data_IF_793575081374
#
_entry.id   IF_793575081374
#
_cell.length_a   1.000
_cell.length_b   1.000
_cell.length_c   1.000
_cell.angle_alpha   90.00
_cell.angle_beta   90.00
_cell.angle_gamma   90.00
#
_symmetry.space_group_name_H-M   'P 1'
#
loop_
_entity.id
_entity.type
_entity.pdbx_description
1 polymer ?
#
# COMPACT_ATOMS: atom_id res chain seq x y z
N UNK A 1 -7.33 -9.35 -12.53
CA UNK A 1 -8.93 -8.59 -12.08
C UNK A 1 -9.00 -7.87 -10.52
N UNK A 2 -8.70 -6.02 -10.42
CA UNK A 2 -8.81 -6.01 -8.94
C UNK A 2 -9.82 -6.68 -8.45
N UNK A 3 -9.85 -6.52 -6.92
CA UNK A 3 -11.09 -6.77 -5.81
C UNK A 3 -12.63 -6.29 -6.58
N UNK A 4 -13.27 -6.62 -7.41
CA UNK A 4 -14.88 -6.05 -7.31
C UNK A 4 -15.43 -6.44 -6.38
N UNK A 5 -15.93 -5.06 -5.80
CA UNK A 5 -16.78 -5.38 -4.17
C UNK A 5 -18.26 -5.77 -4.41
N UNK A 6 -18.79 -7.02 -4.02
CA UNK A 6 -19.98 -7.85 -4.08
C UNK A 6 -20.76 -6.80 -3.88
N UNK A 7 -20.68 -5.65 -3.02
CA UNK A 7 -22.04 -4.25 -2.98
C UNK A 7 -20.18 -3.16 -3.15
N UNK A 8 -20.86 -1.59 -3.65
CA UNK A 8 -19.73 -0.72 -3.80
C UNK A 8 -19.91 -0.48 -2.58
N UNK A 9 -20.44 -0.43 -1.46
CA UNK A 9 -20.55 0.30 0.16
C UNK A 9 -19.95 -1.38 0.94
N UNK A 10 -18.78 -2.17 0.50
CA UNK A 10 -18.46 -3.49 1.49
C UNK A 10 -17.55 -3.82 1.07
N UNK A 11 -16.27 -3.09 0.70
CA UNK A 11 -14.74 -2.95 0.73
C UNK A 11 -14.59 -2.70 1.57
N UNK A 12 -13.40 -3.37 2.11
CA UNK A 12 -12.54 -2.85 3.49
C UNK A 12 -11.71 -1.93 2.97
N UNK A 13 -11.55 -0.99 4.04
CA UNK A 13 -10.12 -0.35 3.96
C UNK A 13 -9.13 -1.03 3.22
N UNK A 14 -8.44 0.01 2.54
CA UNK A 14 -7.18 -0.07 2.04
C UNK A 14 -5.79 1.07 2.58
N UNK A 15 -5.15 0.57 3.53
CA UNK A 15 -4.01 1.50 4.20
C UNK A 15 -2.70 1.36 4.00
N UNK A 16 -2.41 1.66 2.61
CA UNK A 16 -0.98 2.15 2.57
C UNK A 16 -0.53 2.80 3.40
N UNK A 17 1.16 2.39 4.34
CA UNK A 17 1.75 3.26 5.42
C UNK A 17 3.51 3.25 5.15
N UNK A 18 3.81 4.42 4.95
CA UNK A 18 4.71 5.19 4.37
C UNK A 18 6.31 4.13 5.00
N UNK A 19 5.74 3.21 6.37
CA UNK A 19 7.18 2.84 6.93
C UNK A 19 7.60 3.63 7.48
N UNK A 20 8.05 2.72 8.25
CA UNK A 20 9.03 3.65 9.78
C UNK A 20 7.93 4.06 10.56
N UNK A 21 6.72 3.67 10.72
CA UNK A 21 6.04 3.95 11.49
C UNK A 21 6.03 3.73 13.11
N UNK A 22 5.71 4.59 13.89
CA UNK A 22 5.75 4.56 16.03
C UNK A 22 5.26 3.25 16.01
N UNK A 23 5.53 2.28 17.10
CA UNK A 23 5.28 1.21 17.48
C UNK A 23 4.91 1.53 18.52
N UNK A 24 5.57 2.51 19.52
CA UNK A 24 5.37 2.30 20.97
C UNK A 24 5.02 3.63 21.94
N UNK A 25 5.52 4.92 21.22
CA UNK A 25 5.17 6.36 21.83
C UNK A 25 4.07 6.57 21.76
N UNK A 26 3.66 6.90 20.25
CA UNK A 26 2.20 7.30 19.35
C UNK A 26 1.92 6.59 18.53
N UNK A 27 1.12 5.17 18.00
CA UNK A 27 1.47 4.59 17.58
C UNK A 27 -0.20 4.88 16.61
N UNK A 28 -0.62 5.93 16.64
CA UNK A 28 -1.65 6.25 16.02
C UNK A 28 -1.79 5.71 14.17
N UNK A 29 -1.14 5.37 13.34
CA UNK A 29 -1.07 4.60 12.44
C UNK A 29 -2.00 3.22 12.51
N UNK A 30 -1.21 2.45 13.43
CA UNK A 30 -1.35 0.79 13.86
C UNK A 30 -2.46 1.10 14.82
N UNK A 31 -2.96 2.16 15.75
CA UNK A 31 -4.38 2.29 16.60
C UNK A 31 -5.48 2.40 15.67
N UNK A 32 -5.31 3.86 14.34
CA UNK A 32 -6.01 3.51 12.96
C UNK A 32 -6.53 2.23 12.74
N UNK A 33 -5.39 1.19 12.25
CA UNK A 33 -5.73 0.17 11.77
C UNK A 33 -6.80 -0.92 12.84
N UNK A 34 -6.38 -0.73 13.30
CA UNK A 34 -6.97 -1.88 14.65
C UNK A 34 -8.51 -1.08 15.03
N UNK A 35 -8.55 0.42 14.67
CA UNK A 35 -9.75 0.30 15.07
C UNK A 35 -10.75 0.01 13.92
N UNK A 36 -10.22 0.32 12.79
CA UNK A 36 -11.50 -0.06 11.47
C UNK A 36 -11.30 -1.75 11.26
N UNK A 37 -10.58 -2.13 12.01
CA UNK A 37 -10.51 -3.64 11.95
C UNK A 37 -11.28 -4.47 13.00
N UNK A 38 -11.97 -3.23 13.95
CA UNK A 38 -12.97 -3.91 14.67
C UNK A 38 -12.58 -3.87 16.25
N UNK A 39 -11.57 -3.16 16.35
CA UNK A 39 -11.07 -2.60 17.54
C UNK A 39 -11.06 -3.57 18.74
N UNK A 40 -11.41 -4.26 19.56
CA UNK A 40 -10.80 -4.92 20.97
C UNK A 40 -11.56 -6.41 20.13
N UNK A 41 -12.55 -6.62 19.76
CA UNK A 41 -13.20 -7.72 18.81
C UNK A 41 -12.38 -8.34 17.43
N UNK A 42 -11.10 -7.34 17.31
CA UNK A 42 -10.33 -7.33 15.91
C UNK A 42 -9.39 -8.26 15.81
N UNK A 43 -9.22 -9.32 14.95
CA UNK A 43 -8.73 -10.98 14.35
C UNK A 43 -7.80 -9.83 13.55
N UNK A 44 -6.42 -9.97 13.84
CA UNK A 44 -5.29 -9.52 12.88
C UNK A 44 -4.08 -10.64 12.44
N UNK A 45 -4.22 -10.69 11.07
CA UNK A 45 -3.30 -11.52 10.46
C UNK A 45 -2.11 -10.87 9.91
N UNK A 46 -1.03 -11.19 10.36
CA UNK A 46 0.41 -10.47 10.51
C UNK A 46 0.52 -11.73 9.18
N UNK A 47 1.52 -11.23 8.15
CA UNK A 47 1.78 -11.22 6.85
C UNK A 47 3.30 -11.05 6.97
N UNK A 48 4.35 -11.73 7.55
CA UNK A 48 5.72 -10.85 7.59
C UNK A 48 6.63 -11.85 6.36
N UNK A 49 6.22 -12.00 5.14
CA UNK A 49 6.59 -12.25 4.01
C UNK A 49 7.76 -11.66 3.29
N UNK A 50 7.72 -10.31 3.21
CA UNK A 50 8.80 -9.08 3.00
C UNK A 50 9.98 -9.20 4.35
N UNK A 51 9.81 -9.60 5.11
CA UNK A 51 10.90 -9.17 6.07
C UNK A 51 11.78 -10.49 6.04
N UNK A 52 13.50 -10.22 6.19
CA UNK A 52 14.41 -11.39 6.44
C UNK A 52 14.57 -11.28 7.28
N UNK A 53 13.79 -10.63 8.50
CA UNK A 53 14.47 -11.08 10.10
C UNK A 53 13.17 -12.08 10.39
N UNK A 54 13.84 -13.20 11.51
CA UNK A 54 12.63 -14.12 11.70
C UNK A 54 11.56 -13.69 12.71
N UNK A 55 11.64 -13.10 13.60
CA UNK A 55 11.30 -12.11 14.24
C UNK A 55 10.32 -11.24 13.74
N UNK A 56 9.87 -10.19 13.01
CA UNK A 56 8.97 -9.17 12.47
C UNK A 56 7.72 -9.69 12.99
N UNK A 57 7.49 -11.26 12.29
CA UNK A 57 6.27 -10.90 12.31
C UNK A 57 5.45 -11.28 13.94
N UNK A 58 6.52 -12.24 14.82
CA UNK A 58 5.97 -12.07 15.84
C UNK A 58 6.37 -10.80 17.04
N UNK A 59 7.05 -9.80 16.38
CA UNK A 59 7.59 -8.51 17.09
C UNK A 59 5.51 -7.97 16.69
N UNK A 60 5.33 -7.51 15.69
CA UNK A 60 3.61 -7.03 15.60
C UNK A 60 2.75 -7.90 16.19
N UNK A 61 2.66 -8.92 16.15
CA UNK A 61 1.56 -10.29 16.55
C UNK A 61 1.85 -9.72 18.37
N UNK A 62 2.81 -9.53 18.67
CA UNK A 62 2.93 -8.73 20.81
C UNK A 62 2.21 -7.24 20.39
N UNK A 63 3.14 -6.18 19.46
CA UNK A 63 2.13 -5.39 19.44
C UNK A 63 0.57 -4.76 19.28
N UNK A 64 -0.21 -5.95 17.91
CA UNK A 64 -1.16 -5.88 18.25
C UNK A 64 -2.08 -6.53 19.35
N UNK A 65 -1.51 -7.60 20.06
CA UNK A 65 -2.35 -8.17 21.36
C UNK A 65 -1.84 -6.85 22.71
N UNK A 66 -0.61 -6.51 22.81
CA UNK A 66 -0.49 -5.35 23.68
C UNK A 66 -1.48 -4.13 23.54
N UNK A 67 -1.90 -3.77 22.15
CA UNK A 67 -2.77 -2.70 21.93
C UNK A 67 -4.70 -3.45 22.26
N UNK A 68 -4.61 -3.91 22.85
CA UNK A 68 -6.15 -5.04 23.10
C UNK A 68 -6.88 -5.30 22.04
N UNK A 69 -6.47 -5.77 20.74
CA UNK A 69 -7.05 -7.12 20.00
C UNK A 69 -7.12 -8.47 20.19
N UNK A 70 -8.54 -8.91 20.09
CA UNK A 70 -8.70 -10.44 20.55
C UNK A 70 -7.92 -11.08 19.99
N UNK A 71 -7.34 -11.22 18.83
CA UNK A 71 -5.88 -12.54 18.51
C UNK A 71 -5.41 -11.59 17.23
N UNK A 72 -3.98 -12.05 17.41
CA UNK A 72 -3.18 -11.71 16.19
C UNK A 72 -2.24 -13.07 16.26
N UNK A 73 -2.28 -13.73 14.26
CA UNK A 73 -1.74 -14.57 13.84
C UNK A 73 -0.23 -14.06 13.06
N UNK A 74 0.91 -14.85 13.24
CA UNK A 74 1.70 -15.09 12.82
C UNK A 74 1.79 -15.50 11.60
N UNK A 75 1.19 -15.74 10.19
CA UNK A 75 0.92 -16.17 9.02
C UNK A 75 2.61 -16.04 8.21
N UNK A 76 3.49 -16.76 8.63
CA UNK A 76 4.75 -17.13 8.42
C UNK A 76 5.35 -18.09 7.00
N UNK A 77 4.41 -16.80 5.82
CA UNK A 77 4.86 -17.74 4.70
C UNK A 77 5.91 -17.46 4.21
N UNK A 78 6.98 -18.37 4.01
CA UNK A 78 8.20 -18.12 3.51
C UNK A 78 8.44 -18.56 2.16
N UNK A 79 7.98 -20.00 1.52
CA UNK A 79 7.52 -19.97 0.42
C UNK A 79 6.69 -19.95 -0.51
N UNK A 80 6.73 -20.34 -1.96
CA UNK A 80 5.47 -19.96 -2.31
C UNK A 80 4.25 -21.56 -2.73
N UNK A 81 5.53 -22.68 -2.33
CA UNK A 81 4.49 -23.65 -1.94
C UNK A 81 3.20 -23.42 -0.39
N UNK A 82 4.12 -22.91 0.32
CA UNK A 82 3.20 -22.67 1.59
C UNK A 82 2.08 -21.97 1.52
N UNK A 83 2.39 -20.38 0.87
CA UNK A 83 1.19 -19.75 -0.04
C UNK A 83 0.28 -20.29 -0.59
N UNK A 84 0.65 -21.71 -1.00
CA UNK A 84 -0.48 -22.28 -2.52
C UNK A 84 -1.17 -23.40 -1.84
N UNK A 85 -0.59 -24.12 -0.87
CA UNK A 85 -0.86 -25.37 -0.28
C UNK A 85 -1.08 -25.43 1.02
N UNK A 86 -0.73 -24.12 1.94
CA UNK A 86 -1.46 -24.80 3.61
C UNK A 86 -2.50 -24.16 3.80
N UNK A 87 -3.45 -25.38 4.24
CA UNK A 87 -5.04 -25.07 4.51
C UNK A 87 -5.27 -24.48 5.78
N UNK A 88 -4.29 -24.39 6.56
CA UNK A 88 -4.29 -23.36 7.97
C UNK A 88 -4.09 -22.07 8.08
N UNK A 89 -2.92 -21.92 7.01
CA UNK A 89 -2.90 -20.37 6.52
C UNK A 89 -4.37 -19.49 6.11
N UNK A 90 -4.68 -20.58 4.80
CA UNK A 90 -6.23 -19.91 4.12
C UNK A 90 -6.97 -20.08 5.37
N UNK A 91 -7.15 -21.21 6.42
CA UNK A 91 -8.24 -21.14 7.27
C UNK A 91 -8.32 -19.73 8.27
N UNK A 92 -6.92 -19.70 9.14
CA UNK A 92 -6.53 -18.59 9.53
C UNK A 92 -6.84 -17.02 9.15
N UNK A 93 -6.71 -17.02 7.80
CA UNK A 93 -6.75 -15.55 7.30
C UNK A 93 -8.33 -15.35 6.82
N UNK A 94 -9.12 -16.37 6.88
CA UNK A 94 -10.35 -16.36 6.39
C UNK A 94 -11.68 -15.96 7.56
N UNK A 95 -10.94 -15.90 9.13
CA UNK A 95 -11.11 -15.90 10.34
C UNK A 95 -11.21 -14.27 10.97
N UNK A 96 -9.88 -13.67 9.96
CA UNK A 96 -9.18 -12.35 10.41
C UNK A 96 -10.53 -11.03 10.01
N UNK A 97 -10.75 -9.90 10.90
CA UNK A 97 -10.62 -8.70 10.36
C UNK A 97 -10.43 -7.42 9.71
N UNK A 98 -8.88 -7.68 10.17
CA UNK A 98 -7.49 -7.43 9.24
C UNK A 98 -6.38 -8.04 9.14
N UNK A 99 -5.89 -7.53 7.94
CA UNK A 99 -4.74 -8.13 7.42
C UNK A 99 -3.73 -6.92 7.56
N UNK A 100 -2.63 -7.25 7.97
CA UNK A 100 -1.15 -6.60 8.17
C UNK A 100 -0.27 -6.91 7.01
N UNK A 101 0.28 -6.40 6.23
CA UNK A 101 1.96 -7.01 4.93
C UNK A 101 3.01 -6.25 6.16
N UNK A 102 4.19 -6.86 6.78
CA UNK A 102 5.24 -6.12 7.42
C UNK A 102 5.94 -5.52 6.12
N UNK A 103 7.06 -4.77 6.51
CA UNK A 103 8.33 -4.05 5.41
C UNK A 103 9.24 -5.09 5.26
N UNK A 104 9.99 -4.97 4.30
CA UNK A 104 11.46 -5.78 4.09
C UNK A 104 11.63 -5.94 2.36
N UNK A 105 11.39 -6.52 1.95
CA UNK A 105 11.52 -6.82 0.08
C UNK A 105 10.41 -6.94 -0.67
N UNK A 106 9.75 -6.15 -1.35
CA UNK A 106 8.48 -5.73 -2.06
C UNK A 106 8.78 -7.30 -3.42
N UNK A 107 9.33 -7.11 -3.86
CA UNK A 107 10.05 -8.36 -4.84
C UNK A 107 9.82 -9.92 -4.27
N UNK A 108 10.32 -10.15 -3.06
CA UNK A 108 10.04 -11.36 -2.35
C UNK A 108 8.64 -11.47 -2.23
N UNK A 109 8.23 -10.42 -1.26
CA UNK A 109 6.47 -10.42 -1.24
C UNK A 109 5.82 -10.84 -2.17
N UNK A 110 6.05 -10.46 -3.24
CA UNK A 110 5.06 -10.45 -4.68
C UNK A 110 5.56 -11.62 -5.66
N UNK A 111 6.86 -12.70 -5.52
CA UNK A 111 7.09 -13.50 -6.05
C UNK A 111 6.97 -15.12 -5.15
N UNK A 112 6.50 -14.68 -3.65
CA UNK A 112 5.69 -15.47 -3.05
C UNK A 112 4.67 -15.32 -2.60
N UNK A 113 3.48 -14.21 -3.08
CA UNK A 113 2.73 -14.38 -2.96
C UNK A 113 1.74 -13.77 -3.94
N UNK A 114 2.53 -13.67 -5.08
CA UNK A 114 1.80 -13.36 -6.57
C UNK A 114 1.00 -14.27 -7.14
N UNK A 115 -0.20 -14.36 -7.43
CA UNK A 115 -1.06 -15.34 -8.07
C UNK A 115 -1.24 -16.58 -7.21
N UNK A 116 -1.16 -16.64 -5.75
CA UNK A 116 -1.28 -17.78 -5.47
C UNK A 116 -2.80 -17.72 -4.51
N UNK A 117 -3.60 -18.88 -4.27
CA UNK A 117 -4.75 -19.09 -3.71
C UNK A 117 -4.71 -17.65 -2.23
N UNK A 118 -3.26 -17.68 -1.50
CA UNK A 118 -3.21 -16.76 -0.32
C UNK A 118 -3.43 -14.92 -0.65
N UNK A 119 -2.55 -14.63 -1.87
CA UNK A 119 -3.33 -13.48 -2.28
C UNK A 119 -4.43 -13.06 -3.29
N UNK A 120 -5.26 -14.35 -3.34
CA UNK A 120 -6.36 -14.17 -4.11
C UNK A 120 -8.04 -14.41 -2.59
N UNK A 121 -7.56 -14.82 -1.92
CA UNK A 121 -8.34 -14.82 -0.56
C UNK A 121 -7.81 -13.51 -0.03
N UNK A 122 -7.03 -13.15 -0.01
CA UNK A 122 -6.52 -11.77 0.77
C UNK A 122 -7.88 -10.56 -0.19
N UNK A 123 -7.24 -10.52 -1.87
CA UNK A 123 -8.11 -9.92 -2.19
C UNK A 123 -9.67 -9.88 -2.12
N UNK A 124 -10.24 -11.66 -1.97
CA UNK A 124 -12.32 -12.14 -1.93
C UNK A 124 -12.06 -11.35 -0.39
N UNK A 125 -11.16 -11.14 1.01
CA UNK A 125 -11.60 -10.71 2.07
C UNK A 125 -11.56 -9.39 2.12
N UNK A 126 -11.09 -8.98 1.12
CA UNK A 126 -11.04 -7.76 1.46
C UNK A 126 -12.28 -6.65 0.43
N UNK A 127 -12.62 -7.44 -0.32
CA UNK A 127 -13.93 -7.81 -1.13
C UNK A 127 -15.18 -7.76 -0.69
N UNK A 128 -14.99 -8.34 0.98
CA UNK A 128 -15.98 -8.38 1.44
C UNK A 128 -16.11 -7.84 3.03
N UNK A 129 -15.42 -6.57 3.15
CA UNK A 129 -15.22 -5.71 4.22
C UNK A 129 -13.63 -6.01 5.26
N UNK A 130 -12.96 -6.99 4.92
CA UNK A 130 -11.40 -6.93 5.89
C UNK A 130 -10.86 -5.78 5.11
N UNK A 131 -10.20 -5.63 6.34
CA UNK A 131 -9.45 -4.21 6.19
C UNK A 131 -7.98 -4.83 5.92
N UNK A 132 -7.43 -3.98 4.69
CA UNK A 132 -5.93 -4.40 4.63
C UNK A 132 -4.81 -3.26 4.64
N UNK A 133 -3.51 -3.62 5.53
CA UNK A 133 -2.46 -2.77 5.62
C UNK A 133 -1.69 -3.26 5.10
N UNK A 134 -0.48 -2.43 5.06
CA UNK A 134 0.59 -2.51 4.57
C UNK A 134 1.78 -1.67 4.78
N UNK A 135 2.85 -1.79 5.07
CA UNK A 135 4.02 -1.19 5.55
C UNK A 135 4.96 -1.01 4.68
N UNK A 136 5.77 0.17 4.24
CA UNK A 136 6.90 -0.41 3.55
C UNK A 136 6.80 -0.81 2.23
N UNK A 137 7.36 -2.26 1.66
CA UNK A 137 7.08 -3.26 1.21
C UNK A 137 5.30 -3.73 1.20
N UNK A 138 5.36 -3.56 1.96
CA UNK A 138 3.94 -3.71 2.29
C UNK A 138 3.04 -2.57 1.45
N UNK A 139 2.99 -1.49 1.47
CA UNK A 139 2.67 -0.72 0.96
C UNK A 139 2.59 -0.77 -0.27
N UNK A 140 4.09 -0.62 -1.00
CA UNK A 140 4.07 -0.95 -2.52
C UNK A 140 3.78 -1.80 -3.10
N UNK A 141 3.23 -3.51 -2.62
CA UNK A 141 2.61 -4.20 -2.64
C UNK A 141 0.98 -4.15 -2.74
N UNK A 142 -0.01 -3.20 -2.28
CA UNK A 142 -0.79 -4.05 -2.52
C UNK A 142 -1.57 -3.23 -3.27
N UNK A 143 -0.92 -1.75 -3.94
CA UNK A 143 -2.00 -1.49 -5.40
C UNK A 143 -1.98 -2.82 -6.54
N UNK A 144 -2.16 -2.33 -7.72
CA UNK A 144 -2.22 -3.48 -9.08
C UNK A 144 -0.98 -3.56 -9.84
N UNK A 145 -0.20 -2.17 -9.82
CA UNK A 145 0.98 -2.20 -10.03
C UNK A 145 1.54 -1.47 -8.82
N UNK A 146 2.74 -1.77 -8.77
CA UNK A 146 4.04 -1.92 -7.56
C UNK A 146 5.69 -1.60 -7.72
N UNK A 147 5.80 -0.04 -7.41
CA UNK A 147 7.32 0.45 -7.65
C UNK A 147 8.56 -0.79 -6.87
N UNK A 148 8.89 -1.72 -7.68
CA UNK A 148 9.75 -2.49 -7.17
C UNK A 148 10.85 -2.19 -7.13
N UNK A 149 11.04 -0.94 -7.44
CA UNK A 149 12.41 -0.10 -7.11
C UNK A 149 12.77 0.78 -8.29
N UNK A 150 14.04 1.55 -7.81
CA UNK A 150 14.37 2.60 -9.05
C UNK A 150 14.74 3.50 -8.46
N UNK A 151 15.88 4.63 -9.16
CA UNK A 151 16.62 5.77 -8.42
C UNK A 151 15.78 6.74 -7.53
N UNK A 152 16.58 7.41 -6.75
CA UNK A 152 16.17 8.53 -6.20
C UNK A 152 16.22 9.95 -6.42
N UNK A 153 15.80 10.82 -6.35
CA UNK A 153 15.87 12.55 -7.24
C UNK A 153 14.43 12.99 -7.89
N UNK A 154 14.75 14.33 -7.15
CA UNK A 154 13.40 15.26 -8.24
C UNK A 154 13.11 15.04 -9.47
N UNK A 155 14.23 15.12 -10.38
CA UNK A 155 13.69 14.60 -11.62
C UNK A 155 13.85 13.67 -12.21
N UNK A 156 12.65 13.53 -12.85
CA UNK A 156 12.04 12.31 -13.64
C UNK A 156 12.88 11.61 -14.65
N UNK A 157 13.30 10.68 -14.92
CA UNK A 157 14.10 10.10 -16.32
C UNK A 157 13.33 9.04 -16.74
N UNK A 158 13.89 8.60 -17.96
CA UNK A 158 13.74 7.18 -18.83
C UNK A 158 13.72 5.94 -17.74
N UNK A 159 13.59 5.12 -17.34
CA UNK A 159 13.83 3.99 -16.92
C UNK A 159 14.09 4.01 -15.56
N UNK A 160 14.10 5.30 -15.03
CA UNK A 160 14.37 5.22 -13.50
C UNK A 160 14.34 4.30 -12.36
N UNK A 161 12.69 3.91 -12.82
CA UNK A 161 11.61 3.21 -12.12
C UNK A 161 11.52 1.61 -12.52
N UNK A 162 11.51 0.82 -11.55
CA UNK A 162 10.97 -0.58 -11.96
C UNK A 162 9.40 -0.91 -11.54
N UNK A 163 8.63 -1.01 -12.42
CA UNK A 163 7.58 -1.57 -12.07
C UNK A 163 7.44 -2.77 -11.96
N UNK A 164 6.26 -3.74 -11.35
CA UNK A 164 6.35 -4.97 -11.18
C UNK A 164 4.91 -5.37 -10.77
N UNK A 165 4.21 -6.10 -11.20
CA UNK A 165 2.61 -6.56 -10.50
C UNK A 165 2.58 -6.20 -9.41
N UNK A 166 1.56 -5.77 -8.46
CA UNK A 166 1.28 -6.15 -6.83
C UNK A 166 -0.08 -6.99 -6.48
N UNK A 167 -0.57 -6.57 -5.50
CA UNK A 167 -1.20 -7.59 -5.18
C UNK A 167 -3.02 -7.39 -5.92
N UNK A 168 -2.94 -6.38 -6.01
CA UNK A 168 -4.32 -5.63 -6.81
C UNK A 168 -5.26 -5.62 -6.24
N UNK A 169 -5.46 -4.52 -5.11
CA UNK A 169 -6.36 -5.02 -3.80
C UNK A 169 -7.08 -3.36 -4.28
N UNK A 170 -6.64 -2.51 -5.04
CA UNK A 170 -7.42 -1.09 -6.34
C UNK A 170 -5.76 -1.17 -7.47
N UNK A 171 -6.56 -0.73 -8.19
CA UNK A 171 -5.84 -0.33 -9.54
C UNK A 171 -5.89 1.05 -10.01
N UNK A 172 -6.55 2.00 -9.14
CA UNK A 172 -6.47 3.56 -8.90
C UNK A 172 -4.77 4.03 -8.73
N UNK A 173 -4.34 3.51 -7.76
CA UNK A 173 -3.17 4.30 -7.22
C UNK A 173 -1.87 3.21 -7.59
N UNK A 174 -0.85 4.37 -7.48
CA UNK A 174 0.53 3.87 -7.70
C UNK A 174 1.12 4.23 -6.35
N UNK A 175 1.63 3.76 -5.81
CA UNK A 175 2.22 3.70 -3.96
C UNK A 175 3.81 4.07 -4.07
N UNK A 176 4.34 4.54 -3.38
CA UNK A 176 5.56 4.73 -3.02
C UNK A 176 5.52 5.34 -1.64
N UNK A 177 6.40 4.87 -1.27
CA UNK A 177 6.78 5.04 0.90
C UNK A 177 8.40 5.79 1.09
N UNK A 178 8.08 5.59 2.15
CA UNK A 178 9.62 6.40 2.51
C UNK A 178 10.20 7.13 1.83
N UNK A 179 8.59 8.47 1.20
CA UNK A 179 8.81 9.38 0.39
C UNK A 179 9.43 10.11 0.36
N UNK A 180 8.86 10.97 0.98
CA UNK A 180 10.19 12.78 1.32
C UNK A 180 11.80 11.99 2.12
N UNK A 181 11.50 11.35 2.85
CA UNK A 181 13.08 10.43 3.75
C UNK A 181 13.81 10.12 2.30
N UNK A 182 13.44 9.67 1.02
CA UNK A 182 13.92 9.07 0.53
C UNK A 182 13.98 9.73 -0.91
N UNK A 183 13.70 10.66 -1.38
CA UNK A 183 13.70 11.73 -2.25
C UNK A 183 12.88 11.33 -3.37
N UNK A 184 11.63 10.55 -3.19
CA UNK A 184 11.03 9.46 -4.21
C UNK A 184 10.33 10.34 -5.67
N UNK A 185 10.43 11.77 -5.33
CA UNK A 185 9.27 12.28 -6.50
C UNK A 185 9.18 12.13 -8.06
N UNK A 186 10.72 11.91 -8.37
CA UNK A 186 11.08 11.95 -10.14
C UNK A 186 10.92 10.45 -10.24
N UNK A 187 10.95 9.73 -9.59
CA UNK A 187 10.23 8.31 -9.72
C UNK A 187 9.09 8.02 -9.70
N UNK A 188 7.80 8.16 -8.85
CA UNK A 188 6.70 8.09 -8.88
C UNK A 188 6.28 9.11 -9.77
N UNK A 189 6.58 10.13 -10.58
CA UNK A 189 6.51 10.78 -11.76
C UNK A 189 6.62 10.26 -13.21
N UNK A 190 7.89 9.62 -13.27
CA UNK A 190 8.21 8.74 -14.28
C UNK A 190 7.78 7.67 -13.69
N UNK A 191 7.21 6.84 -13.02
CA UNK A 191 6.52 5.89 -12.86
C UNK A 191 4.83 5.91 -13.86
N UNK A 192 4.14 6.97 -13.05
CA UNK A 192 2.78 7.41 -13.57
C UNK A 192 2.98 7.86 -15.16
N UNK A 193 3.62 8.81 -15.71
CA UNK A 193 4.36 8.78 -17.24
C UNK A 193 4.30 7.86 -17.79
N UNK A 194 4.19 6.13 -17.63
CA UNK A 194 3.91 5.21 -18.88
C UNK A 194 2.77 4.83 -18.37
N UNK A 195 1.97 4.88 -17.37
CA UNK A 195 0.09 5.17 -17.33
C UNK A 195 -0.52 6.14 -16.50
N UNK A 196 -1.06 7.30 -17.44
CA UNK A 196 -1.10 8.55 -16.24
C UNK A 196 -2.87 8.46 -16.17
N UNK A 197 -3.50 7.24 -16.45
CA UNK A 197 -4.58 6.62 -15.58
C UNK A 197 -4.77 6.66 -14.14
N UNK A 198 -3.51 6.40 -13.82
CA UNK A 198 -3.15 6.12 -12.40
C UNK A 198 -3.09 7.59 -11.27
N UNK A 199 -3.66 7.89 -10.15
CA UNK A 199 -3.08 8.49 -9.34
C UNK A 199 -2.17 8.30 -8.56
N UNK A 200 -0.58 8.58 -8.35
CA UNK A 200 0.43 8.51 -7.69
C UNK A 200 -0.09 8.50 -6.19
N UNK A 201 0.45 8.22 -5.16
CA UNK A 201 0.68 8.62 -3.85
C UNK A 201 1.62 7.95 -3.10
N UNK A 202 2.70 9.21 -3.11
CA UNK A 202 3.82 9.22 -2.23
C UNK A 202 3.16 9.07 -0.52
N UNK A 203 4.12 8.53 0.10
CA UNK A 203 3.35 8.33 1.33
C UNK A 203 4.52 8.26 2.60
N UNK A 204 5.00 9.29 3.51
CA UNK A 204 6.07 9.60 4.08
C UNK A 204 6.63 8.41 4.96
N UNK A 205 7.24 8.67 6.17
CA UNK A 205 7.14 7.49 7.39
C UNK A 205 6.18 7.81 7.89
N UNK A 206 5.80 7.30 8.99
CA UNK A 206 5.00 7.19 10.31
C UNK A 206 3.26 7.70 9.31
N UNK A 207 3.17 7.65 8.32
CA UNK A 207 2.10 7.76 7.89
C UNK A 207 1.10 7.19 7.07
N UNK A 208 -0.13 7.61 6.87
CA UNK A 208 -1.06 6.37 6.07
C UNK A 208 -1.78 6.90 5.11
N UNK A 209 -2.15 6.52 3.71
CA UNK A 209 -3.41 6.77 3.28
C UNK A 209 -4.38 5.83 2.58
N UNK A 210 -5.61 6.46 3.87
CA UNK A 210 -6.70 5.12 3.97
C UNK A 210 -7.35 5.91 3.19
N UNK A 211 -7.83 4.30 2.09
CA UNK A 211 -8.47 4.33 1.24
C UNK A 211 -10.01 3.71 1.10
N UNK A 212 -11.07 4.57 1.21
CA UNK A 212 -11.99 4.54 1.62
C UNK A 212 -13.15 3.29 0.38
N UNK A 213 -14.23 2.60 0.64
CA UNK A 213 -14.95 2.12 -0.59
C UNK A 213 -15.27 3.08 -1.36
N UNK A 214 -15.60 4.07 -1.40
CA UNK A 214 -15.77 5.47 -2.15
C UNK A 214 -14.70 6.15 -2.78
N UNK A 215 -13.49 5.03 -2.70
CA UNK A 215 -11.98 5.82 -3.57
C UNK A 215 -11.69 7.11 -2.74
N UNK A 216 -12.31 7.71 -1.41
CA UNK A 216 -11.76 9.09 -0.66
C UNK A 216 -10.51 8.30 -0.18
N UNK A 217 -9.49 9.23 -0.26
CA UNK A 217 -7.79 8.54 0.56
C UNK A 217 -8.28 9.57 1.81
N UNK A 218 -7.92 9.77 2.81
CA UNK A 218 -7.99 10.07 4.01
C UNK A 218 -6.47 9.69 4.98
N UNK A 219 -5.52 10.83 5.41
CA UNK A 219 -4.67 11.09 5.56
C UNK A 219 -4.28 10.59 7.19
N UNK A 220 -3.69 9.90 7.83
CA UNK A 220 -3.17 9.43 9.38
C UNK A 220 -1.91 9.86 9.46
N UNK A 221 -1.63 10.58 10.72
CA UNK A 221 -0.09 9.77 11.20
C UNK A 221 0.60 11.54 10.88
N UNK A 222 2.11 11.20 11.16
CA UNK A 222 2.70 12.52 11.73
C UNK A 222 3.47 13.42 10.36
N UNK A 223 3.64 12.86 9.62
CA UNK A 223 4.27 13.06 8.15
C UNK A 223 2.80 13.72 7.07
N UNK A 224 3.49 13.19 5.60
CA UNK A 224 2.57 14.05 4.75
C UNK A 224 2.23 13.00 3.74
N UNK A 225 1.20 12.74 2.64
CA UNK A 225 0.50 12.32 1.48
C UNK A 225 1.03 12.98 0.55
N UNK A 226 1.95 13.05 -0.20
CA UNK A 226 1.88 13.38 -1.80
C UNK A 226 0.79 12.77 -2.87
N UNK A 227 -0.07 13.69 -3.37
CA UNK A 227 -0.95 13.36 -3.91
C UNK A 227 -0.53 13.73 -5.64
N UNK A 228 -0.75 12.82 -6.58
CA UNK A 228 -0.20 12.93 -7.78
C UNK A 228 -1.11 12.80 -8.79
N UNK A 229 -1.50 13.92 -9.60
CA UNK A 229 -2.69 13.59 -10.66
C UNK A 229 -2.55 14.22 -11.93
N UNK A 230 -2.38 12.93 -13.10
CA UNK A 230 -2.03 13.14 -14.45
C UNK A 230 -3.16 13.31 -15.41
N UNK A 231 -4.20 13.66 -14.63
CA UNK A 231 -6.04 13.78 -15.36
C UNK A 231 -6.01 15.25 -16.18
N UNK A 232 -4.86 16.09 -15.98
CA UNK A 232 -4.66 17.53 -16.40
C UNK A 232 -3.63 17.45 -17.76
N UNK A 233 -2.84 16.19 -17.84
CA UNK A 233 -1.45 15.97 -18.54
C UNK A 233 -1.61 16.16 -19.70
N UNK A 234 -0.90 17.37 -20.39
CA UNK A 234 -0.76 18.23 -21.90
C UNK A 234 0.17 17.47 -22.41
N UNK A 235 1.25 17.25 -21.86
CA UNK A 235 2.48 16.49 -22.72
C UNK A 235 3.57 15.98 -21.96
N UNK A 236 3.59 14.84 -22.04
CA UNK A 236 4.75 13.62 -21.75
C UNK A 236 5.45 13.23 -23.05
N UNK A 237 7.25 13.57 -22.66
CA UNK A 237 8.00 13.29 -23.38
C UNK A 237 8.58 11.87 -23.42
N UNK A 238 8.33 11.24 -22.60
CA UNK A 238 8.94 9.37 -22.34
C UNK A 238 8.78 9.26 -23.33
N UNK A 239 7.61 8.91 -24.73
CA UNK A 239 7.80 7.82 -25.81
C UNK A 239 9.41 7.92 -26.64
N UNK A 240 9.47 9.02 -26.51
CA UNK A 240 10.56 9.07 -27.18
C UNK A 240 11.66 10.03 -26.81
N UNK A 241 11.91 9.60 -25.30
CA UNK A 241 13.16 9.91 -24.31
C UNK A 241 13.88 8.42 -23.91
N UNK A 242 14.97 9.01 -24.77
CA UNK A 242 16.27 8.01 -24.57
C UNK A 242 16.73 7.46 -23.11
N UNK A 243 17.38 6.23 -23.39
CA UNK A 243 17.49 5.67 -21.76
C UNK A 243 18.13 6.68 -20.53
N UNK A 244 17.77 7.23 -19.69
CA UNK A 244 18.32 7.83 -18.49
C UNK A 244 18.14 9.24 -18.65
N UNK A 245 17.27 9.80 -19.83
CA UNK A 245 17.18 11.10 -20.11
C UNK A 245 15.64 11.86 -19.19
N UNK A 246 15.94 12.98 -18.98
CA UNK A 246 15.46 13.76 -18.65
C UNK A 246 13.67 13.57 -18.89
N UNK A 247 12.62 13.45 -18.46
CA UNK A 247 11.13 13.54 -19.45
C UNK A 247 10.56 15.37 -18.65
N UNK A 248 10.18 15.56 -19.96
CA UNK A 248 8.82 16.56 -19.79
C UNK A 248 7.78 16.41 -19.51
N UNK A 249 7.09 16.77 -18.30
CA UNK A 249 5.99 16.59 -18.14
C UNK A 249 5.04 18.11 -17.87
N UNK A 250 3.83 18.15 -18.60
CA UNK A 250 2.62 19.43 -18.53
C UNK A 250 2.00 19.29 -17.89
N UNK A 251 1.01 20.37 -17.33
CA UNK A 251 0.50 20.25 -16.51
C UNK A 251 -0.23 19.33 -15.64
N UNK A 252 0.76 18.95 -14.44
CA UNK A 252 0.40 17.50 -13.68
C UNK A 252 0.13 18.62 -12.17
N UNK A 253 -0.84 18.01 -11.36
CA UNK A 253 -1.64 18.74 -10.36
C UNK A 253 -0.75 18.01 -9.06
N UNK A 254 -0.45 18.57 -8.07
CA UNK A 254 0.30 18.08 -6.97
C UNK A 254 -0.31 18.46 -6.09
N UNK A 255 -1.20 17.85 -4.83
CA UNK A 255 -1.43 18.09 -3.72
C UNK A 255 -0.73 17.58 -2.26
N UNK A 256 -0.55 18.20 -1.54
CA UNK A 256 0.23 17.81 -0.07
C UNK A 256 -0.83 17.58 1.14
N UNK A 257 -1.03 16.44 1.41
CA UNK A 257 -1.70 16.47 2.46
C UNK A 257 -1.63 15.96 3.73
N UNK A 258 -1.87 16.75 4.80
CA UNK A 258 -1.58 16.41 6.34
C UNK A 258 -2.58 15.65 6.57
N UNK A 259 -2.38 15.25 7.68
CA UNK A 259 -3.67 14.62 8.66
C UNK A 259 -4.84 14.83 8.77
N UNK A 260 -6.13 14.23 8.66
CA UNK A 260 -7.31 14.36 8.04
C UNK A 260 -7.88 14.96 6.80
N UNK A 261 -6.84 15.31 6.26
CA UNK A 261 -7.08 15.90 4.86
C UNK A 261 -7.53 14.95 4.03
N UNK A 262 -7.90 15.27 3.29
CA UNK A 262 -9.22 14.12 2.22
C UNK A 262 -8.65 14.24 0.44
N UNK A 263 -8.71 13.07 0.30
CA UNK A 263 -8.52 13.74 -1.72
C UNK A 263 -9.85 12.33 -2.43
N UNK A 264 -10.61 12.96 -2.78
CA UNK A 264 -11.12 11.64 -3.76
C UNK A 264 -10.80 10.98 -4.70
N UNK A 265 -10.50 10.15 -5.32
CA UNK A 265 -9.90 9.68 -6.64
C UNK A 265 -11.12 9.90 -8.08
N UNK A 266 -12.37 10.17 -7.56
CA UNK A 266 -13.38 10.26 -8.59
C UNK A 266 -13.60 11.81 -9.01
N UNK A 267 -13.38 12.65 -8.19
CA UNK A 267 -13.29 14.10 -8.67
C UNK A 267 -11.65 14.97 -8.55
N UNK A 268 -10.78 14.04 -8.13
CA UNK A 268 -9.86 14.46 -7.97
C UNK A 268 -9.88 15.89 -7.60
N UNK A 269 -10.46 16.07 -6.19
CA UNK A 269 -10.65 17.17 -5.53
C UNK A 269 -10.30 16.87 -4.17
N UNK A 270 -9.59 17.96 -2.93
CA UNK A 270 -8.83 18.18 -1.76
C UNK A 270 -10.25 18.31 -0.90
N UNK A 271 -10.28 17.78 -0.26
CA UNK A 271 -11.34 18.65 1.18
C UNK A 271 -10.62 18.97 2.85
N UNK A 272 -10.47 19.33 2.82
CA UNK A 272 -9.20 20.15 4.22
C UNK A 272 -10.32 21.26 4.98
#
# INVERSE_FOLDING_TARGET
MPSKPVKKDHRGFIMPIGGGEDKFASPTVLEKFIELSGGEDAKIAVIPTASKLPDTGDIYVDIFKKMGVKDAYNLKIETRLEATTNKEYQDLLSQCTGIFMTGGNQLLLSTTLGGTPIAQLIRRLNAKGVNVAGTSAGAAFISGFMIAGGQAGLMPRCNMVNLAPGLGLTNKLLVDQHFSQRDRLGRLLAALSYNPYMVGVGIDEDTAALLNSENVIEVVGSGMVTVIDFSHLKHSSLHNARNNAPISLVDIRMHMLLEEQKFDLNTCLVEY
#
